data_IF_988610329918
#
_entry.id   IF_988610329918
#
_cell.length_a   1.000
_cell.length_b   1.000
_cell.length_c   1.000
_cell.angle_alpha   90.00
_cell.angle_beta   90.00
_cell.angle_gamma   90.00
#
_symmetry.space_group_name_H-M   'P 1'
#
loop_
_entity.id
_entity.type
_entity.pdbx_description
1 polymer ?
#
# COMPACT_ATOMS: atom_id res chain seq x y z
N UNK A 1 1.36 28.25 -2.78
CA UNK A 1 0.54 27.29 -1.99
C UNK A 1 2.07 26.20 -0.93
N UNK A 2 2.04 26.01 -0.04
CA UNK A 2 3.54 25.31 0.70
C UNK A 2 2.93 24.19 0.46
N UNK A 3 3.71 22.86 0.14
CA UNK A 3 3.42 21.47 0.39
C UNK A 3 2.67 21.02 1.54
N UNK A 4 3.19 21.70 3.05
CA UNK A 4 2.91 21.56 4.21
C UNK A 4 0.90 21.71 4.12
N UNK A 5 0.52 23.17 3.52
CA UNK A 5 -0.52 23.63 3.75
C UNK A 5 -1.33 22.49 2.52
N UNK A 6 -1.01 22.12 1.67
CA UNK A 6 -1.70 21.72 0.85
C UNK A 6 -2.02 19.80 1.40
N UNK A 7 -0.93 19.55 2.04
CA UNK A 7 -0.97 18.40 3.19
C UNK A 7 -1.67 18.60 3.91
N UNK A 8 -2.19 19.90 4.69
CA UNK A 8 -3.23 19.97 5.82
C UNK A 8 -4.39 19.95 5.12
N UNK A 9 -4.58 20.96 4.24
CA UNK A 9 -5.70 20.71 3.40
C UNK A 9 -6.71 19.10 3.22
N UNK A 10 -5.53 18.55 2.09
CA UNK A 10 -5.96 17.30 2.41
C UNK A 10 -6.87 16.48 3.54
N UNK A 11 -5.67 16.78 3.92
CA UNK A 11 -6.24 15.86 5.77
C UNK A 11 -7.43 16.31 5.95
N UNK A 12 -7.63 17.88 6.09
CA UNK A 12 -8.99 18.18 6.70
C UNK A 12 -10.19 17.82 6.11
N UNK A 13 -9.66 17.83 4.68
CA UNK A 13 -10.99 17.03 3.65
C UNK A 13 -11.48 15.46 4.03
N UNK A 14 -10.36 15.24 3.83
CA UNK A 14 -10.64 13.61 4.91
C UNK A 14 -11.48 13.42 6.08
N UNK A 15 -10.95 14.15 6.97
CA UNK A 15 -11.47 14.44 8.47
C UNK A 15 -13.24 14.73 8.35
N UNK A 16 -13.47 15.87 7.44
CA UNK A 16 -14.65 16.17 6.72
C UNK A 16 -15.38 15.45 6.60
N UNK A 17 -15.04 14.18 6.10
CA UNK A 17 -15.78 13.19 5.30
C UNK A 17 -15.80 11.65 5.82
N UNK A 18 -15.97 11.61 7.15
CA UNK A 18 -16.23 10.83 7.57
C UNK A 18 -16.54 9.29 7.35
N UNK A 19 -18.09 9.19 6.32
CA UNK A 19 -18.51 8.78 5.84
C UNK A 19 -18.02 8.23 4.48
N UNK A 20 -17.18 8.46 4.11
CA UNK A 20 -16.68 7.86 2.63
C UNK A 20 -15.27 7.18 3.63
N UNK A 21 -14.65 7.06 4.93
CA UNK A 21 -13.59 6.46 5.27
C UNK A 21 -14.30 5.27 5.97
N UNK A 22 -15.16 5.59 6.72
CA UNK A 22 -16.03 4.34 7.46
C UNK A 22 -16.65 3.45 6.40
N UNK A 23 -16.81 3.71 4.99
CA UNK A 23 -17.39 2.81 3.98
C UNK A 23 -15.96 2.21 3.06
N UNK A 24 -15.18 3.20 2.94
CA UNK A 24 -13.80 2.57 2.62
C UNK A 24 -13.07 1.15 3.39
N UNK A 25 -13.43 1.96 4.76
CA UNK A 25 -13.04 1.01 5.89
C UNK A 25 -13.49 -0.64 5.88
N UNK A 26 -15.08 -0.13 6.00
CA UNK A 26 -16.35 -1.71 6.34
C UNK A 26 -15.32 -2.83 4.81
N UNK A 27 -15.50 -1.64 3.34
CA UNK A 27 -14.97 -2.88 2.65
C UNK A 27 -13.76 -3.69 2.54
N UNK A 28 -12.81 -2.06 2.63
CA UNK A 28 -11.56 -3.56 3.02
C UNK A 28 -11.50 -4.41 4.29
N UNK A 29 -12.41 -4.70 5.10
CA UNK A 29 -12.79 -5.35 6.10
C UNK A 29 -13.66 -6.40 5.36
N UNK A 30 -14.34 -6.62 4.92
CA UNK A 30 -15.27 -7.59 3.95
C UNK A 30 -14.52 -8.03 2.52
N UNK A 31 -13.43 -7.40 2.33
CA UNK A 31 -12.69 -7.82 1.27
C UNK A 31 -11.54 -8.89 2.33
N UNK A 32 -11.20 -8.43 3.50
CA UNK A 32 -10.32 -9.30 3.96
C UNK A 32 -10.95 -10.77 4.91
N UNK A 33 -12.42 -11.03 5.06
CA UNK A 33 -13.12 -11.75 5.60
C UNK A 33 -12.58 -13.23 5.10
N UNK A 34 -13.16 -13.21 3.79
CA UNK A 34 -12.84 -14.59 3.34
C UNK A 34 -11.68 -14.89 3.39
N UNK A 35 -10.27 -14.29 3.17
CA UNK A 35 -9.01 -14.72 3.52
C UNK A 35 -8.78 -14.97 4.77
N UNK A 36 -9.23 -14.80 5.87
CA UNK A 36 -9.32 -14.55 7.33
C UNK A 36 -10.31 -15.73 7.49
N UNK A 37 -11.46 -16.83 6.72
CA UNK A 37 -12.15 -17.82 7.09
C UNK A 37 -10.84 -18.55 6.98
N UNK A 38 -10.65 -18.63 5.81
CA UNK A 38 -9.94 -19.91 5.40
C UNK A 38 -8.26 -20.42 6.34
N UNK A 39 -7.96 -19.29 6.66
CA UNK A 39 -6.75 -19.40 7.63
C UNK A 39 -7.21 -19.57 9.23
N UNK A 40 -8.35 -19.22 9.68
CA UNK A 40 -8.69 -20.05 10.54
C UNK A 40 -9.53 -21.01 10.54
N UNK A 41 -9.89 -21.89 9.61
CA UNK A 41 -10.10 -23.01 9.31
C UNK A 41 -9.05 -23.84 9.55
N UNK A 42 -8.14 -23.72 8.54
CA UNK A 42 -6.80 -24.11 8.07
C UNK A 42 -5.78 -24.40 9.48
N UNK A 43 -5.90 -23.38 10.70
CA UNK A 43 -5.03 -23.01 11.55
C UNK A 43 -6.02 -23.88 12.58
N UNK A 44 -7.23 -23.97 12.98
CA UNK A 44 -7.71 -24.93 13.73
C UNK A 44 -8.21 -25.90 13.18
N UNK A 45 -7.96 -26.67 12.27
CA UNK A 45 -7.80 -27.85 11.54
C UNK A 45 -6.30 -28.61 12.28
N UNK A 46 -5.03 -27.49 11.59
CA UNK A 46 -3.88 -27.98 12.28
C UNK A 46 -3.83 -28.01 13.87
N UNK A 47 -4.51 -27.12 14.80
CA UNK A 47 -4.49 -27.20 16.03
C UNK A 47 -5.14 -28.18 16.96
N UNK A 48 -6.47 -28.64 16.17
CA UNK A 48 -7.11 -28.68 16.71
C UNK A 48 -6.75 -30.77 17.04
N UNK A 49 -6.04 -31.25 16.55
CA UNK A 49 -5.45 -32.46 16.04
C UNK A 49 -4.19 -33.52 17.35
N UNK A 50 -4.11 -31.98 18.27
CA UNK A 50 -2.47 -32.25 18.51
C UNK A 50 -2.72 -30.95 20.62
N UNK A 51 -1.74 -31.76 21.11
CA UNK A 51 -1.79 -30.95 22.22
C UNK A 51 -0.72 -29.54 22.21
N UNK A 52 -0.28 -29.28 21.01
CA UNK A 52 -0.01 -27.54 20.09
C UNK A 52 -0.89 -26.61 21.35
N UNK A 53 -2.15 -26.89 21.34
CA UNK A 53 -2.74 -25.85 21.80
C UNK A 53 -2.39 -25.21 23.18
N UNK A 54 -1.73 -26.02 23.86
CA UNK A 54 -1.16 -25.93 25.05
C UNK A 54 0.49 -24.96 24.85
N UNK A 55 0.54 -25.41 24.53
CA UNK A 55 2.47 -24.84 23.67
C UNK A 55 1.86 -23.31 23.40
N UNK A 56 1.17 -23.21 22.24
CA UNK A 56 1.00 -22.24 21.56
C UNK A 56 0.43 -21.10 22.70
N UNK A 57 -0.38 -21.67 24.02
CA UNK A 57 -0.47 -20.66 25.33
C UNK A 57 0.21 -20.14 25.92
N UNK A 58 1.59 -20.91 25.44
CA UNK A 58 2.93 -20.50 26.73
C UNK A 58 3.69 -19.47 25.75
N UNK A 59 3.54 -20.13 24.28
CA UNK A 59 4.64 -19.36 23.38
C UNK A 59 4.48 -19.66 21.95
N UNK A 60 4.95 -18.98 20.74
CA UNK A 60 4.67 -19.66 19.77
C UNK A 60 5.59 -20.85 19.58
N UNK A 61 5.13 -21.70 18.98
CA UNK A 61 5.80 -23.12 18.73
C UNK A 61 6.16 -23.64 17.19
N UNK A 62 7.17 -22.79 17.55
CA UNK A 62 8.40 -22.87 16.23
C UNK A 62 7.97 -24.86 15.18
N UNK A 63 8.17 -25.47 15.70
CA UNK A 63 7.80 -26.90 15.78
C UNK A 63 7.02 -27.07 14.91
N UNK A 64 6.02 -26.70 15.81
CA UNK A 64 4.58 -26.67 15.03
C UNK A 64 4.20 -25.90 13.56
N UNK A 65 4.55 -24.49 13.82
CA UNK A 65 4.96 -23.72 12.47
C UNK A 65 5.58 -24.41 11.47
N UNK A 66 7.05 -25.50 11.55
CA UNK A 66 7.35 -25.95 10.87
C UNK A 66 6.66 -27.20 10.04
N UNK A 67 5.91 -27.72 10.34
CA UNK A 67 5.09 -28.44 9.87
C UNK A 67 3.69 -27.96 8.87
N UNK A 68 2.89 -27.16 10.19
CA UNK A 68 2.00 -26.40 9.17
C UNK A 68 2.61 -25.52 7.58
N UNK A 69 4.12 -24.82 7.82
CA UNK A 69 4.16 -24.08 6.70
C UNK A 69 4.19 -24.86 5.88
N UNK A 70 4.63 -26.39 6.06
CA UNK A 70 5.05 -27.84 5.15
C UNK A 70 3.90 -27.86 4.31
N UNK A 71 3.06 -28.04 5.23
CA UNK A 71 1.87 -28.55 4.31
C UNK A 71 0.56 -27.38 4.03
N UNK A 72 0.57 -26.11 3.99
CA UNK A 72 0.09 -25.46 3.84
C UNK A 72 -0.09 -24.88 2.28
N UNK A 73 -1.33 -24.76 1.99
CA UNK A 73 -1.70 -24.43 0.15
C UNK A 73 -2.02 -23.48 0.17
N UNK A 74 -1.70 -22.25 -0.62
CA UNK A 74 -2.41 -21.14 -1.20
C UNK A 74 -2.45 -19.89 -0.22
N UNK A 75 -3.49 -19.76 0.29
CA UNK A 75 -3.66 -18.35 1.38
C UNK A 75 -2.33 -18.94 2.68
N UNK A 76 -2.59 -19.61 3.13
CA UNK A 76 -1.86 -20.32 4.50
C UNK A 76 -0.74 -20.32 4.47
N UNK A 77 0.29 -20.31 3.10
CA UNK A 77 1.54 -20.38 2.74
C UNK A 77 1.72 -18.48 3.33
N UNK A 78 0.65 -17.46 3.50
CA UNK A 78 1.40 -16.47 3.72
C UNK A 78 0.96 -16.13 5.15
N UNK A 79 0.70 -16.97 6.04
CA UNK A 79 0.85 -17.35 7.76
C UNK A 79 2.07 -17.54 8.06
N UNK A 80 2.88 -16.27 8.17
CA UNK A 80 4.47 -16.37 8.73
C UNK A 80 4.33 -15.65 10.20
N UNK A 81 5.55 -16.22 10.78
CA UNK A 81 5.20 -15.66 12.44
C UNK A 81 6.78 -14.36 12.05
N UNK A 82 6.42 -13.37 12.84
CA UNK A 82 7.39 -11.93 12.47
C UNK A 82 7.33 -11.75 13.87
N UNK A 83 9.15 -11.41 14.16
CA UNK A 83 9.89 -11.02 15.20
C UNK A 83 9.03 -9.80 15.83
N UNK A 84 8.87 -8.85 14.82
CA UNK A 84 8.44 -7.70 15.36
C UNK A 84 6.56 -7.31 14.90
N UNK A 85 6.12 -6.45 16.20
CA UNK A 85 4.82 -6.53 15.46
C UNK A 85 4.40 -6.04 13.98
N UNK A 86 5.63 -5.04 13.05
CA UNK A 86 5.31 -4.64 11.72
C UNK A 86 6.52 -5.70 10.91
N UNK A 87 6.77 -6.38 11.70
CA UNK A 87 7.75 -7.30 10.32
C UNK A 87 7.00 -7.73 9.30
N UNK A 88 5.54 -8.21 9.24
CA UNK A 88 4.54 -8.25 8.16
C UNK A 88 4.85 -7.64 7.09
N UNK A 89 4.55 -6.06 8.00
CA UNK A 89 4.84 -4.92 6.87
C UNK A 89 6.24 -4.84 6.09
N UNK A 90 7.17 -4.67 6.95
CA UNK A 90 8.83 -4.82 6.58
C UNK A 90 8.40 -6.02 5.29
N UNK A 91 8.09 -6.99 5.16
CA UNK A 91 8.75 -8.29 4.42
C UNK A 91 7.68 -8.29 3.15
N UNK A 92 6.55 -7.29 3.45
CA UNK A 92 6.11 -6.91 2.15
C UNK A 92 6.61 -5.76 1.32
N UNK A 93 6.83 -4.75 2.19
CA UNK A 93 8.02 -3.53 1.92
C UNK A 93 9.04 -4.27 0.89
N UNK A 94 9.47 -4.89 1.36
CA UNK A 94 10.79 -5.67 0.74
C UNK A 94 10.27 -6.49 -0.35
N UNK A 95 9.45 -7.20 -0.28
CA UNK A 95 8.86 -7.82 -1.31
C UNK A 95 8.65 -7.29 -2.85
N UNK A 96 7.93 -6.08 -2.13
CA UNK A 96 7.51 -5.15 -3.23
C UNK A 96 8.52 -4.28 -3.90
N UNK A 97 9.45 -3.94 -2.84
CA UNK A 97 10.92 -3.82 -3.12
C UNK A 97 11.77 -4.23 -4.67
N UNK A 98 11.99 -5.49 -4.22
CA UNK A 98 12.51 -6.86 -4.76
C UNK A 98 11.74 -6.97 -5.93
N UNK A 99 10.24 -6.98 -5.80
CA UNK A 99 9.40 -7.57 -7.41
C UNK A 99 9.09 -8.87 -6.87
N UNK A 100 9.64 -9.58 -5.61
CA UNK A 100 9.26 -11.12 -5.49
C UNK A 100 7.79 -11.23 -4.90
N UNK A 101 6.95 -10.00 -4.53
CA UNK A 101 5.27 -9.74 -4.48
C UNK A 101 5.00 -10.88 -5.86
N UNK A 102 5.50 -11.14 -6.85
CA UNK A 102 4.71 -12.22 -7.37
C UNK A 102 5.04 -13.00 -7.67
N UNK A 103 6.37 -13.56 -6.73
CA UNK A 103 6.72 -15.01 -7.08
C UNK A 103 6.35 -15.71 -5.66
N UNK A 104 6.95 -15.27 -4.52
CA UNK A 104 6.28 -15.51 -2.94
C UNK A 104 5.42 -15.91 -2.55
N UNK A 105 4.26 -15.07 -3.05
CA UNK A 105 2.82 -15.15 -2.60
C UNK A 105 1.89 -15.30 -3.42
N UNK A 106 1.91 -16.46 -4.46
CA UNK A 106 0.86 -16.72 -5.31
C UNK A 106 -0.87 -17.06 -4.82
N UNK A 107 -0.61 -17.52 -4.01
CA UNK A 107 -2.30 -17.50 -3.07
C UNK A 107 -2.63 -15.61 -2.53
N UNK A 108 -1.68 -15.16 -2.12
CA UNK A 108 -2.16 -13.33 -2.36
C UNK A 108 -2.23 -12.91 -3.87
N UNK A 109 -1.96 -13.33 -4.95
CA UNK A 109 -1.71 -11.97 -6.33
C UNK A 109 -3.40 -12.35 -6.91
N UNK A 110 -4.31 -13.21 -6.29
CA UNK A 110 -5.73 -13.47 -6.68
C UNK A 110 -6.34 -12.56 -5.81
N UNK A 111 -6.14 -12.29 -4.97
CA UNK A 111 -7.12 -11.27 -3.42
C UNK A 111 -6.07 -9.97 -3.95
N UNK A 112 -5.07 -9.92 -4.06
CA UNK A 112 -4.02 -8.12 -4.80
C UNK A 112 -4.52 -7.95 -6.23
N UNK A 113 -5.28 -8.54 -6.64
CA UNK A 113 -6.16 -8.63 -8.18
C UNK A 113 -6.89 -7.93 -8.03
N UNK A 114 -7.81 -8.80 -7.47
CA UNK A 114 -9.33 -8.49 -6.67
C UNK A 114 -9.29 -6.88 -6.58
N UNK A 115 -8.42 -6.78 -5.30
CA UNK A 115 -8.79 -5.36 -4.54
C UNK A 115 -7.98 -4.28 -5.56
N UNK A 116 -6.76 -4.65 -6.54
CA UNK A 116 -6.51 -3.82 -7.20
C UNK A 116 -8.04 -3.33 -8.68
N UNK A 117 -8.67 -4.14 -8.94
CA UNK A 117 -9.45 -4.02 -9.42
C UNK A 117 -10.60 -3.27 -8.81
N UNK A 118 -11.10 -3.31 -7.31
CA UNK A 118 -11.98 -3.17 -6.67
C UNK A 118 -11.44 -1.35 -6.47
N UNK A 119 -10.10 -1.24 -5.92
CA UNK A 119 -9.76 -0.11 -6.11
C UNK A 119 -9.72 1.09 -6.92
N UNK A 120 -9.38 0.18 -8.02
CA UNK A 120 -9.42 0.78 -9.62
C UNK A 120 -10.99 1.71 -9.62
N UNK A 121 -11.75 1.14 -9.23
CA UNK A 121 -13.63 1.41 -9.34
C UNK A 121 -13.98 2.45 -8.17
N UNK A 122 -13.22 2.84 -6.96
CA UNK A 122 -13.02 3.20 -6.23
C UNK A 122 -12.57 4.51 -6.27
N UNK A 123 -11.50 4.32 -7.14
CA UNK A 123 -10.69 6.23 -7.22
C UNK A 123 -11.80 7.26 -8.01
N UNK A 124 -12.61 6.94 -8.70
CA UNK A 124 -13.59 7.44 -9.17
C UNK A 124 -14.66 8.65 -8.41
N UNK A 125 -14.94 7.50 -6.95
CA UNK A 125 -16.23 8.09 -6.46
C UNK A 125 -14.95 8.97 -5.41
N UNK A 126 -13.68 8.69 -5.19
CA UNK A 126 -13.01 9.36 -4.74
C UNK A 126 -12.39 10.52 -4.80
N UNK A 127 -12.15 10.88 -6.06
CA UNK A 127 -11.59 12.15 -6.75
C UNK A 127 -12.59 12.66 -7.30
N UNK A 128 -14.10 12.23 -7.21
CA UNK A 128 -15.20 13.36 -7.23
C UNK A 128 -15.64 13.52 -5.84
N UNK A 129 -15.58 13.34 -4.44
CA UNK A 129 -15.67 13.23 -3.55
C UNK A 129 -14.58 14.40 -2.98
N UNK A 130 -13.26 14.39 -3.27
CA UNK A 130 -12.64 15.57 -2.42
C UNK A 130 -12.79 16.51 -4.23
N UNK A 131 -12.61 16.56 -5.06
CA UNK A 131 -12.51 17.55 -6.11
C UNK A 131 -13.69 18.14 -6.61
N UNK A 132 -15.16 18.04 -6.05
CA UNK A 132 -16.27 18.78 -5.94
C UNK A 132 -17.34 18.41 -4.99
N UNK A 133 -16.92 17.29 -4.42
CA UNK A 133 -17.82 17.24 -3.20
C UNK A 133 -18.11 18.11 -1.72
N UNK A 134 -19.25 19.06 -1.72
CA UNK A 134 -19.95 19.90 -1.12
C UNK A 134 -20.73 18.73 -0.25
N UNK A 135 -20.93 19.33 0.89
CA UNK A 135 -21.79 18.55 2.13
C UNK A 135 -21.82 17.31 2.53
N UNK A 136 -22.80 16.03 3.02
CA UNK A 136 -22.35 14.81 3.35
C UNK A 136 -22.09 13.54 2.41
N UNK A 137 -21.79 12.79 2.78
CA UNK A 137 -21.17 11.67 1.43
C UNK A 137 -22.46 11.03 1.28
N UNK A 138 -22.58 10.61 0.25
CA UNK A 138 -23.41 10.03 -0.93
C UNK A 138 -23.27 8.74 -1.90
N UNK A 139 -23.34 7.71 -1.24
CA UNK A 139 -23.49 6.37 -1.63
C UNK A 139 -23.65 6.24 -3.27
N UNK A 140 -24.70 6.61 -3.69
CA UNK A 140 -25.00 6.71 -5.45
C UNK A 140 -23.81 7.64 -6.16
N UNK A 141 -23.92 8.52 -5.79
CA UNK A 141 -22.96 9.78 -6.60
C UNK A 141 -21.52 8.96 -6.73
N UNK A 142 -20.84 8.64 -5.53
CA UNK A 142 -19.80 7.28 -5.63
C UNK A 142 -19.70 6.49 -6.33
N UNK A 143 -20.92 5.69 -6.54
CA UNK A 143 -20.87 4.64 -6.95
C UNK A 143 -21.35 4.93 -8.61
N UNK A 144 -21.72 5.79 -8.97
CA UNK A 144 -21.83 6.58 -10.09
C UNK A 144 -20.92 6.74 -10.90
N UNK A 145 -20.07 7.37 -10.15
CA UNK A 145 -18.67 8.11 -10.98
C UNK A 145 -17.73 7.17 -10.44
N UNK A 146 -17.10 5.85 -9.50
CA UNK A 146 -16.80 4.90 -9.83
C UNK A 146 -16.86 4.25 -10.74
N UNK A 147 -18.24 3.97 -11.40
CA UNK A 147 -18.35 3.23 -12.51
C UNK A 147 -18.31 3.68 -13.69
N UNK A 148 -18.56 5.06 -14.14
CA UNK A 148 -18.15 6.11 -14.93
C UNK A 148 -16.71 6.17 -15.37
N UNK A 149 -15.71 5.98 -14.80
CA UNK A 149 -14.26 6.25 -14.79
C UNK A 149 -13.55 4.67 -14.64
N UNK A 150 -14.22 3.46 -13.94
CA UNK A 150 -14.27 2.32 -14.16
C UNK A 150 -12.83 1.95 -14.88
N UNK A 151 -13.12 1.43 -16.04
CA UNK A 151 -12.19 1.03 -17.47
C UNK A 151 -11.49 2.11 -17.66
N UNK A 152 -11.15 3.05 -17.65
CA UNK A 152 -10.18 4.05 -17.53
C UNK A 152 -9.32 4.02 -16.63
N UNK A 153 -9.38 3.86 -15.29
CA UNK A 153 -8.59 3.51 -14.35
C UNK A 153 -8.24 2.25 -14.41
N UNK A 154 -8.87 1.04 -14.57
CA UNK A 154 -8.45 -0.35 -14.99
C UNK A 154 -7.48 -0.13 -15.76
N UNK A 155 -7.39 0.60 -17.35
CA UNK A 155 -6.15 1.09 -18.14
C UNK A 155 -5.16 1.43 -17.63
N UNK A 156 -5.67 2.46 -17.10
CA UNK A 156 -4.22 3.27 -16.13
C UNK A 156 -3.15 2.42 -15.12
N UNK A 157 -4.24 1.80 -15.00
CA UNK A 157 -3.38 0.78 -13.83
C UNK A 157 -2.84 -0.84 -14.60
N UNK A 158 -3.30 -1.16 -15.53
CA UNK A 158 -2.35 -1.91 -16.51
C UNK A 158 -1.30 -1.36 -16.95
N UNK A 159 -1.40 0.17 -17.42
CA UNK A 159 -0.02 1.05 -18.11
C UNK A 159 1.11 1.24 -17.05
N UNK A 160 -0.14 1.74 -15.40
CA UNK A 160 1.21 1.89 -14.59
C UNK A 160 2.09 0.22 -14.19
N UNK A 161 1.26 -0.87 -14.55
CA UNK A 161 2.04 -2.07 -14.32
C UNK A 161 2.84 -1.76 -14.92
N UNK A 162 2.88 -2.20 -16.29
CA UNK A 162 3.95 -2.02 -17.28
C UNK A 162 5.25 -0.98 -16.95
N UNK A 163 5.13 0.11 -16.25
CA UNK A 163 5.91 1.12 -15.73
C UNK A 163 6.63 0.53 -14.85
N UNK A 164 6.18 -0.35 -13.60
CA UNK A 164 6.88 -0.73 -12.65
C UNK A 164 7.55 -1.76 -13.22
N UNK A 165 7.09 -2.75 -14.15
CA UNK A 165 8.04 -3.74 -14.50
C UNK A 165 9.51 -3.44 -15.34
N UNK A 166 9.06 -2.27 -15.88
CA UNK A 166 10.05 -1.71 -16.56
C UNK A 166 11.29 -0.99 -15.60
N UNK A 167 10.98 -0.53 -14.57
CA UNK A 167 11.58 0.15 -13.33
C UNK A 167 12.00 -1.49 -12.63
N UNK A 168 11.16 -2.45 -12.15
CA UNK A 168 12.35 -3.39 -11.65
C UNK A 168 12.78 -4.04 -12.51
N UNK A 169 12.84 -3.96 -14.19
CA UNK A 169 13.93 -4.47 -14.54
C UNK A 169 15.05 -4.39 -14.92
N UNK A 170 14.99 -2.76 -14.97
CA UNK A 170 15.90 -1.67 -14.73
C UNK A 170 16.77 -1.43 -13.44
N UNK A 171 16.20 -1.61 -12.07
CA UNK A 171 16.48 -2.13 -10.75
C UNK A 171 17.54 -3.67 -10.92
N UNK A 172 17.15 -4.37 -11.53
CA UNK A 172 17.93 -5.82 -11.22
C UNK A 172 19.11 -5.76 -12.53
N UNK A 173 18.93 -4.95 -13.95
CA UNK A 173 20.42 -4.38 -14.29
C UNK A 173 20.88 -3.63 -13.52
N UNK A 174 20.93 -2.57 -13.28
CA UNK A 174 21.70 -1.70 -12.04
C UNK A 174 22.26 -2.45 -11.06
N UNK A 175 21.27 -3.44 -10.57
CA UNK A 175 22.17 -3.79 -9.49
C UNK A 175 23.18 -5.02 -9.81
N UNK A 176 22.77 -5.83 -10.50
CA UNK A 176 23.56 -6.64 -11.13
C UNK A 176 25.03 -5.96 -11.79
N UNK A 177 24.77 -4.68 -12.75
CA UNK A 177 25.90 -3.54 -12.48
C UNK A 177 26.77 -3.08 -11.55
N UNK A 178 26.62 -3.05 -10.37
CA UNK A 178 26.59 -2.68 -9.14
C UNK A 178 27.66 -3.84 -8.64
N UNK A 179 27.11 -4.70 -8.34
CA UNK A 179 27.47 -6.21 -7.94
C UNK A 179 29.16 -6.31 -9.01
N UNK A 180 28.97 -6.42 -9.85
CA UNK A 180 30.17 -6.76 -10.81
C UNK A 180 31.02 -5.34 -10.47
N UNK A 181 30.92 -4.12 -10.34
CA UNK A 181 31.70 -3.30 -10.13
C UNK A 181 32.15 -3.27 -8.87
N UNK A 182 31.92 -3.78 -7.66
CA UNK A 182 32.07 -3.71 -6.19
C UNK A 182 32.70 -5.12 -5.77
N UNK A 183 32.91 -5.97 -6.64
CA UNK A 183 33.61 -7.43 -6.61
C UNK A 183 34.65 -7.16 -6.05
N UNK A 184 35.68 -6.35 -6.34
CA UNK A 184 37.05 -5.88 -5.90
C UNK A 184 36.76 -4.83 -5.10
N UNK A 185 36.15 -4.77 -4.19
CA UNK A 185 36.50 -3.29 -3.10
C UNK A 185 36.21 -4.49 -2.24
N UNK A 186 37.32 -4.26 -1.24
CA UNK A 186 37.78 -4.76 -0.10
C UNK A 186 36.95 -4.17 1.37
N UNK A 187 36.42 -2.91 0.75
CA UNK A 187 35.55 -2.07 1.92
C UNK A 187 34.22 -2.23 2.04
N UNK A 188 33.69 -2.83 3.03
CA UNK A 188 32.28 -3.08 3.24
C UNK A 188 31.62 -1.72 3.62
N UNK A 189 31.66 -0.64 3.93
CA UNK A 189 31.52 0.38 4.41
C UNK A 189 31.17 0.94 2.82
N UNK A 190 32.04 0.79 2.07
CA UNK A 190 31.84 1.63 0.44
C UNK A 190 30.72 0.40 -0.41
N UNK A 191 30.97 -0.69 -0.13
CA UNK A 191 29.87 -2.05 -0.20
C UNK A 191 28.51 -1.30 -0.06
N UNK A 192 28.41 -1.10 0.87
CA UNK A 192 27.33 -0.61 1.77
C UNK A 192 26.33 0.79 1.12
N UNK A 193 27.25 1.59 0.92
CA UNK A 193 26.69 3.10 0.58
C UNK A 193 26.27 2.81 -0.52
N UNK A 194 26.77 1.95 -1.66
CA UNK A 194 26.97 1.62 -2.69
C UNK A 194 25.51 1.33 -2.95
N UNK A 195 25.10 0.36 -2.18
CA UNK A 195 23.66 -0.72 -2.18
C UNK A 195 22.91 0.53 -1.53
N UNK A 196 23.22 0.89 -0.87
CA UNK A 196 22.30 2.15 -0.09
C UNK A 196 21.47 2.75 -1.10
N UNK A 197 22.40 3.33 -1.96
CA UNK A 197 21.84 4.76 -3.05
C UNK A 197 21.71 4.20 -4.06
N UNK A 198 21.75 2.83 -4.34
CA UNK A 198 21.57 2.17 -6.03
C UNK A 198 19.67 1.64 -5.17
N UNK A 199 19.37 1.50 -3.53
CA UNK A 199 17.76 0.82 -3.25
C UNK A 199 17.23 2.22 -3.18
N UNK A 200 18.08 3.40 -2.80
CA UNK A 200 17.15 4.93 -2.76
C UNK A 200 16.81 5.02 -3.76
N UNK A 201 17.46 4.95 -4.93
CA UNK A 201 17.05 5.66 -6.28
C UNK A 201 15.80 4.85 -7.04
N UNK A 202 16.40 3.04 -6.76
CA UNK A 202 15.12 2.38 -7.35
C UNK A 202 13.75 2.85 -6.42
N UNK A 203 13.77 3.40 -4.94
CA UNK A 203 12.59 3.37 -4.43
C UNK A 203 11.98 4.56 -4.77
N UNK A 204 13.22 5.48 -5.36
CA UNK A 204 12.83 6.83 -6.06
C UNK A 204 12.08 7.00 -7.28
N UNK A 205 12.35 6.03 -7.72
CA UNK A 205 12.04 5.79 -9.38
C UNK A 205 10.29 5.08 -9.20
N UNK A 206 10.55 4.06 -8.47
CA UNK A 206 9.10 3.47 -8.14
C UNK A 206 8.09 4.69 -7.54
N UNK A 207 8.35 5.51 -6.67
CA UNK A 207 7.54 6.51 -5.59
C UNK A 207 7.18 7.50 -7.04
N UNK A 208 8.55 7.94 -7.87
CA UNK A 208 8.32 8.80 -8.90
C UNK A 208 7.09 8.08 -10.02
N UNK A 209 7.18 6.88 -10.36
CA UNK A 209 5.86 6.38 -11.20
C UNK A 209 4.75 6.59 -10.78
N UNK A 210 4.45 6.05 -9.33
CA UNK A 210 3.00 5.98 -8.64
C UNK A 210 2.43 7.30 -8.42
N UNK A 211 3.46 8.45 -8.27
CA UNK A 211 3.18 9.83 -8.23
C UNK A 211 2.73 9.94 -10.08
N UNK A 212 3.63 10.27 -10.78
CA UNK A 212 2.97 10.58 -11.83
C UNK A 212 1.54 10.04 -12.52
N UNK A 213 1.22 8.81 -11.88
CA UNK A 213 -0.32 7.63 -12.09
C UNK A 213 -0.86 8.04 -11.38
N UNK A 214 -0.84 8.68 -10.10
CA UNK A 214 -1.87 9.66 -9.51
C UNK A 214 -2.26 10.74 -10.25
N UNK A 215 -1.24 11.41 -10.40
CA UNK A 215 -1.68 12.82 -11.37
C UNK A 215 -2.08 12.45 -12.36
N UNK A 216 -1.79 11.34 -13.23
CA UNK A 216 -2.73 10.97 -14.58
C UNK A 216 -4.51 10.36 -14.26
N UNK A 217 -4.62 9.94 -13.39
CA UNK A 217 -6.03 9.62 -12.39
C UNK A 217 -6.78 10.72 -12.38
N UNK A 218 -5.82 11.80 -11.57
CA UNK A 218 -6.35 13.37 -11.71
C UNK A 218 -7.08 14.22 -13.05
N UNK A 219 -5.91 14.72 -13.51
CA UNK A 219 -5.97 14.21 -15.02
C UNK A 219 -7.24 13.57 -16.07
N UNK A 220 -6.96 12.62 -15.91
CA UNK A 220 -8.29 12.08 -16.30
C UNK A 220 -9.60 12.22 -15.82
N UNK A 221 -9.84 12.65 -14.32
CA UNK A 221 -11.37 12.96 -13.77
C UNK A 221 -11.44 14.55 -14.36
N UNK A 222 -10.39 15.50 -14.05
CA UNK A 222 -10.46 16.86 -13.99
C UNK A 222 -10.47 17.41 -15.64
N UNK A 223 -9.88 16.65 -16.20
CA UNK A 223 -9.89 17.05 -17.59
C UNK A 223 -10.91 16.27 -19.02
N UNK A 224 -11.27 15.30 -18.05
CA UNK A 224 -12.31 14.41 -19.08
C UNK A 224 -11.80 13.26 -20.32
N UNK A 225 -10.18 12.96 -19.82
CA UNK A 225 -10.07 12.77 -21.02
C UNK A 225 -10.25 11.05 -21.92
N UNK A 226 -10.46 11.29 -22.96
CA UNK A 226 -10.52 9.52 -23.19
C UNK A 226 -9.70 8.64 -23.72
N UNK A 227 -8.32 9.20 -23.78
CA UNK A 227 -6.84 8.00 -24.28
C UNK A 227 -6.06 8.42 -22.95
N UNK A 228 -5.97 6.87 -22.15
CA UNK A 228 -5.10 6.53 -20.73
C UNK A 228 -3.67 7.00 -21.34
N UNK A 229 -3.14 6.51 -22.55
CA UNK A 229 -1.87 7.19 -22.74
C UNK A 229 -1.69 8.52 -22.92
N UNK A 230 -2.47 8.96 -23.31
CA UNK A 230 -2.28 10.81 -23.25
C UNK A 230 -2.37 11.23 -21.83
N UNK A 231 -3.64 10.79 -20.93
CA UNK A 231 -3.17 11.04 -19.55
C UNK A 231 -2.13 10.39 -18.69
N UNK A 232 -1.04 9.27 -18.71
CA UNK A 232 -0.51 9.25 -18.63
C UNK A 232 0.78 10.20 -18.96
N UNK A 233 1.01 10.57 -19.96
CA UNK A 233 2.03 11.71 -20.56
C UNK A 233 1.65 12.90 -19.92
N UNK A 234 0.57 13.26 -19.60
CA UNK A 234 -0.08 14.46 -18.74
C UNK A 234 0.27 14.28 -17.25
N UNK A 235 0.38 13.31 -17.42
CA UNK A 235 1.01 13.37 -15.50
C UNK A 235 2.54 13.07 -15.56
N UNK A 236 2.95 12.57 -16.08
CA UNK A 236 4.31 13.02 -16.06
C UNK A 236 5.03 14.12 -16.48
N UNK A 237 4.60 14.86 -17.18
CA UNK A 237 4.60 16.43 -17.78
C UNK A 237 3.75 17.06 -16.82
N UNK A 238 3.02 17.09 -15.71
CA UNK A 238 2.65 17.76 -14.76
C UNK A 238 3.71 17.50 -13.64
N UNK A 239 4.10 16.66 -13.36
CA UNK A 239 5.42 15.90 -12.37
C UNK A 239 6.60 16.87 -12.40
N UNK A 240 7.26 16.63 -13.83
CA UNK A 240 8.29 17.05 -14.22
C UNK A 240 8.03 18.28 -14.31
N UNK A 241 7.06 18.94 -14.70
CA UNK A 241 7.09 20.81 -14.47
C UNK A 241 6.86 21.44 -13.43
N UNK A 242 6.16 20.56 -12.30
CA UNK A 242 6.44 20.98 -10.93
C UNK A 242 6.95 20.50 -9.96
N UNK A 243 8.15 19.72 -10.33
CA UNK A 243 8.82 18.50 -10.01
C UNK A 243 8.70 19.11 -8.51
N UNK A 244 9.51 20.21 -7.92
CA UNK A 244 10.31 20.14 -6.43
C UNK A 244 8.45 20.12 -5.53
N UNK A 245 7.32 20.59 -6.36
CA UNK A 245 6.14 21.07 -5.44
C UNK A 245 5.66 19.66 -5.18
N UNK A 246 5.04 18.71 -6.33
CA UNK A 246 4.68 17.67 -6.43
C UNK A 246 5.57 16.61 -5.43
N UNK A 247 7.16 16.46 -5.88
CA UNK A 247 8.14 15.46 -4.83
C UNK A 247 7.83 16.01 -3.52
N UNK A 248 7.87 17.37 -3.16
CA UNK A 248 7.52 17.75 -1.54
C UNK A 248 6.81 17.20 -0.93
N UNK A 249 5.59 17.33 -1.36
CA UNK A 249 4.27 16.59 -1.10
C UNK A 249 4.33 15.53 -1.19
N UNK A 250 4.49 14.90 -2.10
CA UNK A 250 4.11 12.95 -1.84
C UNK A 250 5.52 12.90 -0.91
N UNK A 251 6.71 12.79 -1.12
CA UNK A 251 7.25 12.36 0.21
C UNK A 251 7.20 12.61 1.23
N UNK A 252 6.78 13.89 1.64
CA UNK A 252 6.43 14.63 2.92
C UNK A 252 4.86 13.57 3.37
N UNK A 253 4.22 13.60 2.97
CA UNK A 253 3.12 12.33 2.94
C UNK A 253 3.69 10.99 3.28
N UNK A 254 4.58 10.59 2.61
CA UNK A 254 5.05 9.44 2.46
C UNK A 254 5.54 9.36 3.55
N UNK A 255 6.93 10.16 4.16
CA UNK A 255 7.60 10.25 5.32
C UNK A 255 6.52 9.93 6.38
N UNK A 256 5.77 10.70 6.31
CA UNK A 256 4.53 10.70 7.74
C UNK A 256 3.43 9.49 7.50
N UNK A 257 3.77 8.37 6.48
CA UNK A 257 3.36 7.07 6.36
C UNK A 257 4.57 6.22 6.85
N UNK A 258 5.77 6.43 6.98
CA UNK A 258 6.75 5.83 7.56
C UNK A 258 7.00 6.04 9.03
N UNK A 259 6.40 7.32 9.19
CA UNK A 259 6.45 7.54 10.62
C UNK A 259 5.47 6.97 11.51
N UNK A 260 4.01 6.47 10.56
CA UNK A 260 2.77 6.01 11.08
C UNK A 260 3.11 4.43 10.97
N UNK A 261 3.95 3.73 10.83
CA UNK A 261 4.48 2.70 11.04
C UNK A 261 5.69 2.01 11.69
N UNK A 262 6.25 2.96 12.18
CA UNK A 262 7.34 3.01 12.98
C UNK A 262 6.43 3.22 14.52
N UNK A 263 5.62 3.96 14.57
CA UNK A 263 4.87 4.47 15.61
C UNK A 263 4.25 3.03 16.13
N UNK A 264 3.70 2.19 15.08
CA UNK A 264 2.93 0.55 15.05
C UNK A 264 3.79 -0.04 15.27
N UNK A 265 5.16 -0.35 14.83
CA UNK A 265 5.77 -0.81 15.67
C UNK A 265 6.68 -1.16 17.47
N UNK A 266 6.19 0.01 17.45
CA UNK A 266 6.80 0.66 19.32
C UNK A 266 5.32 0.17 20.02
N UNK A 267 4.07 0.61 19.06
CA UNK A 267 2.56 -0.03 19.90
C UNK A 267 2.03 -1.48 19.85
N UNK A 268 2.49 -2.35 18.84
CA UNK A 268 1.86 -3.31 18.36
C UNK A 268 1.99 -4.42 19.66
N UNK A 269 1.30 -4.93 20.13
CA UNK A 269 1.63 -6.08 20.45
C UNK A 269 2.37 -7.60 20.39
N UNK A 270 3.39 -8.04 20.93
CA UNK A 270 4.22 -9.20 20.65
C UNK A 270 3.17 -10.23 20.67
N UNK A 271 3.49 -11.63 20.14
CA UNK A 271 3.35 -12.96 20.29
C UNK A 271 2.45 -13.31 21.56
N UNK A 272 2.71 -13.25 22.72
CA UNK A 272 2.83 -13.46 23.94
C UNK A 272 1.23 -13.26 24.47
N UNK A 273 0.59 -12.98 24.04
CA UNK A 273 -0.95 -12.40 24.37
C UNK A 273 -1.42 -13.58 24.65
N UNK A 274 -2.13 -14.23 26.09
CA UNK A 274 -2.56 -15.33 26.61
C UNK A 274 -4.01 -15.09 27.21
N UNK A 275 -4.39 -14.06 27.50
CA UNK A 275 -5.14 -13.29 27.27
C UNK A 275 -6.14 -12.23 26.26
N UNK A 276 -7.99 -13.08 26.66
CA UNK A 276 -8.61 -12.48 25.68
C UNK A 276 -8.92 -10.57 25.75
N UNK A 277 -8.63 -10.35 26.47
CA UNK A 277 -8.78 -8.87 26.82
C UNK A 277 -7.05 -8.51 25.94
N UNK A 278 -6.29 -8.89 25.81
CA UNK A 278 -5.01 -9.00 25.34
C UNK A 278 -5.39 -8.90 23.67
N UNK A 279 -5.68 -10.11 23.09
CA UNK A 279 -6.46 -10.09 21.58
C UNK A 279 -6.95 -9.21 21.43
N UNK A 280 -7.85 -8.80 22.23
CA UNK A 280 -9.39 -8.12 21.93
C UNK A 280 -8.56 -6.91 21.38
N UNK A 281 -7.47 -6.34 22.27
CA UNK A 281 -6.63 -5.13 22.35
C UNK A 281 -5.64 -5.14 20.92
N UNK A 282 -4.86 -6.13 20.78
CA UNK A 282 -4.41 -6.20 19.57
C UNK A 282 -5.01 -5.92 18.52
N UNK A 283 -6.13 -6.78 18.39
CA UNK A 283 -6.73 -6.32 16.90
C UNK A 283 -7.46 -5.19 17.13
N UNK A 284 -7.70 -4.22 18.12
CA UNK A 284 -8.03 -2.73 17.95
C UNK A 284 -7.45 -2.15 17.58
N UNK A 285 -5.90 -2.18 17.87
CA UNK A 285 -4.62 -1.61 17.50
C UNK A 285 -4.61 -1.98 16.45
N UNK A 286 -4.58 -2.76 15.45
CA UNK A 286 -4.60 -3.02 14.22
C UNK A 286 -5.14 -2.97 13.38
N UNK A 287 -7.04 -2.27 13.89
CA UNK A 287 -8.29 -1.64 13.29
C UNK A 287 -7.68 0.18 12.75
N UNK A 288 -7.33 0.86 14.60
CA UNK A 288 -6.89 1.49 14.26
C UNK A 288 -5.62 1.97 13.61
N UNK A 289 -4.47 1.52 13.61
CA UNK A 289 -3.55 1.28 12.21
C UNK A 289 -4.14 1.27 11.00
N UNK A 290 -5.08 0.46 10.54
CA UNK A 290 -5.70 -0.03 8.90
C UNK A 290 -6.43 1.44 8.68
N UNK A 291 -7.02 1.90 9.74
CA UNK A 291 -7.81 3.33 9.37
C UNK A 291 -7.17 4.53 9.27
N UNK A 292 -5.92 4.51 10.31
CA UNK A 292 -5.07 5.69 9.89
C UNK A 292 -3.88 5.35 8.56
N UNK A 293 -3.99 4.21 7.92
CA UNK A 293 -3.47 4.17 6.64
C UNK A 293 -4.34 4.04 5.29
N UNK A 294 -5.71 4.30 5.75
CA UNK A 294 -6.64 4.35 4.53
C UNK A 294 -6.87 6.05 4.46
N UNK A 295 -6.72 6.78 5.78
CA UNK A 295 -7.06 8.23 6.06
C UNK A 295 -5.95 8.79 5.60
N UNK A 296 -4.16 8.09 5.73
CA UNK A 296 -3.61 8.55 4.82
C UNK A 296 -3.20 8.77 3.64
N UNK A 297 -3.63 7.51 2.98
CA UNK A 297 -3.96 7.66 1.64
C UNK A 297 -5.28 8.46 0.78
N UNK A 298 -6.10 8.52 1.58
CA UNK A 298 -7.34 9.42 1.21
C UNK A 298 -6.69 11.06 1.21
N UNK A 299 -5.79 11.26 2.01
CA UNK A 299 -5.00 12.52 1.94
C UNK A 299 -4.20 12.42 0.81
N UNK A 300 -3.59 11.75 0.28
CA UNK A 300 -2.76 11.76 -0.86
C UNK A 300 -3.57 12.61 -1.94
N UNK A 301 -4.84 11.49 -2.23
CA UNK A 301 -5.51 12.31 -3.27
C UNK A 301 -6.09 13.62 -3.25
N UNK A 302 -6.80 13.88 -1.46
CA UNK A 302 -7.44 14.61 -1.50
C UNK A 302 -6.13 16.30 -1.40
N UNK A 303 -5.07 15.64 -1.21
CA UNK A 303 -3.89 17.13 -1.72
C UNK A 303 -3.28 16.99 -2.40
N UNK A 304 -3.27 16.40 -3.11
CA UNK A 304 -2.81 15.75 -4.93
C UNK A 304 -3.87 17.05 -5.47
N UNK A 305 -5.00 16.67 -5.73
CA UNK A 305 -5.90 17.01 -6.27
C UNK A 305 -6.05 18.63 -6.20
N UNK A 306 -6.00 18.96 -4.67
CA UNK A 306 -5.72 20.52 -4.32
C UNK A 306 -4.26 21.34 -4.83
N UNK A 307 -3.39 20.42 -4.78
CA UNK A 307 -2.13 20.87 -5.98
C UNK A 307 -2.06 20.99 -7.14
N UNK A 308 -2.88 19.75 -7.97
CA UNK A 308 -3.40 20.27 -9.39
C UNK A 308 -4.15 21.31 -9.79
N UNK A 309 -4.98 21.50 -9.07
CA UNK A 309 -6.41 22.60 -9.35
C UNK A 309 -5.19 23.85 -8.93
N UNK A 310 -4.65 23.95 -8.23
CA UNK A 310 -3.89 25.01 -7.43
C UNK A 310 -2.69 25.52 -8.61
N UNK A 311 -2.07 24.65 -8.98
CA UNK A 311 -0.83 24.73 -10.65
C UNK A 311 -1.86 24.69 -11.56
N UNK A 312 -2.80 24.49 -11.85
CA UNK A 312 -3.52 24.66 -13.38
C UNK A 312 -3.68 25.80 -13.80
N UNK A 313 -4.12 26.98 -13.03
CA UNK A 313 -4.19 28.13 -13.07
C UNK A 313 -2.74 29.47 -13.29
#
# INVERSE_FOLDING_TARGET
MTAFGTALQGFGKVLGSPGLVLWLWVVNVAVALPAAAVLTESIRDSVGTSLVHQNLRDGFDMGWYGEYSAEAKGIESTFTPTVTGAGAFFNNIEAWFNGDIFETYRGLLGLGILYAVLWSFFVGGILQRYGEGAGLFRLHEFFAEGASYFFRFLRLAVISGAFYYLVYRFAAWLFERMETSTRDVTSEESVFAYVLAGSLFVVFLLTFVNMAFDYAKIATYRENRRSMVLATLRGFGFVLSNFGRTTTLYYGLGLAGVLMLLVYNVIAPGVGQSSASGVAMAFLIGQAYLIAKLVLRLTFYASEIALFDGLRN
#
